data_IF_296423298351
#
_entry.id   IF_296423298351
#
_cell.length_a   1.000
_cell.length_b   1.000
_cell.length_c   1.000
_cell.angle_alpha   90.00
_cell.angle_beta   90.00
_cell.angle_gamma   90.00
#
_symmetry.space_group_name_H-M   'P 1'
#
loop_
_entity.id
_entity.type
_entity.pdbx_description
1 polymer ?
#
# COMPACT_ATOMS: atom_id res chain seq x y z
N UNK A 1 9.69 -17.82 13.58
CA UNK A 1 8.18 -16.35 13.87
C UNK A 1 8.48 -14.69 13.33
N UNK A 2 8.00 -14.69 12.39
CA UNK A 2 7.39 -13.39 11.83
C UNK A 2 7.02 -12.54 12.31
N UNK A 3 7.17 -11.98 13.32
CA UNK A 3 6.41 -10.40 13.97
C UNK A 3 6.73 -9.10 12.77
N UNK A 4 5.50 -8.88 12.91
CA UNK A 4 5.57 -7.81 11.62
C UNK A 4 5.39 -6.17 13.03
N UNK A 5 5.24 -6.69 13.91
CA UNK A 5 5.51 -6.00 15.38
C UNK A 5 5.74 -6.18 16.73
N UNK A 6 6.48 -5.64 17.44
CA UNK A 6 7.16 -6.16 18.50
C UNK A 6 6.56 -6.17 19.87
N UNK A 7 5.39 -6.29 19.34
CA UNK A 7 3.69 -6.35 20.22
C UNK A 7 3.67 -7.78 20.16
N UNK A 8 4.08 -8.26 18.96
CA UNK A 8 3.63 -9.94 19.09
C UNK A 8 5.03 -10.69 19.24
N UNK A 9 6.16 -10.44 19.16
CA UNK A 9 6.86 -11.41 20.05
C UNK A 9 6.88 -11.86 20.89
N UNK A 10 7.22 -12.95 21.24
CA UNK A 10 6.79 -13.44 22.41
C UNK A 10 8.09 -13.55 23.71
N UNK A 11 9.38 -12.92 22.81
CA UNK A 11 10.55 -12.68 23.51
C UNK A 11 10.69 -10.75 23.73
N UNK A 12 10.13 -10.36 23.53
CA UNK A 12 9.99 -8.56 23.67
C UNK A 12 8.86 -8.54 24.97
N UNK A 13 9.66 -7.71 25.67
CA UNK A 13 8.74 -7.06 27.13
C UNK A 13 8.15 -5.34 26.40
N UNK A 14 7.50 -5.69 25.87
CA UNK A 14 6.91 -3.90 25.63
C UNK A 14 6.31 -2.71 27.08
N UNK A 15 7.16 -1.85 27.13
CA UNK A 15 6.78 -1.46 28.27
C UNK A 15 5.27 -0.84 28.64
N UNK A 16 4.45 -1.08 27.20
CA UNK A 16 2.77 -0.30 27.15
C UNK A 16 2.05 -1.51 27.17
N UNK A 17 2.46 -3.02 27.65
CA UNK A 17 1.69 -3.95 27.35
C UNK A 17 0.63 -4.46 27.77
N UNK A 18 0.47 -3.33 29.12
CA UNK A 18 -0.89 -4.11 30.11
C UNK A 18 -1.92 -2.48 29.87
N UNK A 19 -1.75 -1.87 28.61
CA UNK A 19 -2.59 -0.96 28.61
C UNK A 19 -2.62 -0.77 26.45
N UNK A 20 -2.61 -1.51 25.80
CA UNK A 20 -1.97 -1.48 24.77
C UNK A 20 -3.53 -1.76 23.75
N UNK A 21 -4.31 -1.44 23.64
CA UNK A 21 -5.73 -1.58 22.82
C UNK A 21 -5.91 -1.97 21.58
N UNK A 22 -4.71 -2.00 21.38
CA UNK A 22 -4.33 -2.44 19.66
C UNK A 22 -3.77 -3.61 19.03
N UNK A 23 -3.08 -4.20 20.07
CA UNK A 23 -2.36 -5.77 20.74
C UNK A 23 -3.66 -6.53 19.57
N UNK A 24 -4.83 -6.43 19.53
CA UNK A 24 -5.38 -7.34 19.28
C UNK A 24 -5.74 -7.22 17.81
N UNK A 25 -5.72 -6.01 17.59
CA UNK A 25 -6.15 -5.93 16.34
C UNK A 25 -4.59 -6.08 15.57
N UNK A 26 -3.28 -5.81 15.85
CA UNK A 26 -2.42 -6.18 15.07
C UNK A 26 -1.66 -8.26 15.27
N UNK A 27 -2.39 -8.34 16.05
CA UNK A 27 -2.78 -10.24 16.50
C UNK A 27 -3.26 -10.41 14.69
N UNK A 28 -4.53 -10.02 14.84
CA UNK A 28 -4.97 -10.28 13.76
C UNK A 28 -4.84 -9.95 12.77
N UNK A 29 -4.06 -8.80 12.61
CA UNK A 29 -2.97 -8.58 10.76
C UNK A 29 -1.90 -9.96 10.85
N UNK A 30 -1.09 -9.40 11.90
CA UNK A 30 -0.03 -10.97 11.91
C UNK A 30 -1.17 -12.39 11.69
N UNK A 31 -2.00 -12.93 12.06
CA UNK A 31 -2.55 -14.09 11.69
C UNK A 31 -2.94 -13.89 10.43
N UNK A 32 -3.34 -13.01 9.71
CA UNK A 32 -3.78 -12.43 8.49
C UNK A 32 -2.35 -12.60 7.38
N UNK A 33 -1.27 -12.37 7.85
CA UNK A 33 -0.45 -11.77 7.35
C UNK A 33 0.34 -13.72 7.42
N UNK A 34 0.56 -14.62 8.25
CA UNK A 34 1.02 -15.67 8.50
C UNK A 34 0.05 -16.68 7.34
N UNK A 35 -1.10 -16.43 8.04
CA UNK A 35 -2.17 -17.84 6.84
C UNK A 35 -1.72 -16.93 5.44
N UNK A 36 -1.64 -16.28 4.75
CA UNK A 36 -1.41 -15.59 3.40
C UNK A 36 0.23 -16.47 3.37
N UNK A 37 0.84 -16.21 4.31
CA UNK A 37 2.43 -16.85 4.26
C UNK A 37 2.27 -18.14 4.22
N UNK A 38 1.81 -18.99 5.15
CA UNK A 38 1.44 -20.56 4.56
C UNK A 38 0.97 -20.86 3.80
N UNK A 39 0.12 -19.64 3.14
CA UNK A 39 -0.34 -20.51 1.81
C UNK A 39 0.61 -20.75 0.42
N UNK A 40 1.62 -19.79 0.84
CA UNK A 40 2.86 -19.81 0.20
C UNK A 40 3.77 -20.75 0.32
N UNK A 41 3.46 -21.96 -0.84
CA UNK A 41 4.83 -23.07 -0.46
C UNK A 41 6.08 -22.57 -0.95
N UNK A 42 7.20 -22.83 -0.21
CA UNK A 42 8.47 -22.79 -1.08
C UNK A 42 8.64 -22.92 -2.51
N UNK A 43 7.58 -24.39 -3.08
CA UNK A 43 7.82 -25.09 -3.98
C UNK A 43 6.74 -24.49 -4.95
N UNK A 44 6.02 -22.82 -4.77
CA UNK A 44 5.73 -22.04 -5.52
C UNK A 44 6.17 -20.96 -5.71
N UNK A 45 7.47 -20.98 -5.27
CA UNK A 45 8.57 -19.83 -5.71
C UNK A 45 9.31 -20.42 -6.29
N UNK A 46 9.80 -21.89 -6.13
CA UNK A 46 10.56 -22.32 -7.07
C UNK A 46 10.39 -22.36 -8.57
N UNK A 47 11.61 -21.85 -9.28
CA UNK A 47 12.37 -21.93 -10.66
C UNK A 47 11.00 -20.97 -11.26
N UNK A 48 9.43 -21.51 -11.55
CA UNK A 48 8.55 -19.64 -11.88
C UNK A 48 8.61 -18.69 -11.46
N UNK A 49 9.05 -18.78 -9.98
CA UNK A 49 9.06 -17.33 -9.48
C UNK A 49 10.34 -16.49 -10.01
N UNK A 50 11.74 -17.21 -9.85
CA UNK A 50 12.98 -16.27 -10.17
C UNK A 50 12.52 -16.07 -11.80
N UNK A 51 12.00 -16.57 -12.40
CA UNK A 51 11.54 -15.72 -14.17
C UNK A 51 10.84 -14.94 -14.27
N UNK A 52 9.83 -14.74 -13.01
CA UNK A 52 8.59 -13.52 -12.85
C UNK A 52 9.37 -12.53 -12.51
N UNK A 53 9.91 -12.66 -11.15
CA UNK A 53 10.74 -11.49 -10.75
C UNK A 53 11.81 -10.70 -11.36
N UNK A 54 12.55 -11.59 -12.56
CA UNK A 54 13.43 -11.05 -13.31
C UNK A 54 12.11 -10.17 -14.19
N UNK A 55 11.26 -10.79 -14.80
CA UNK A 55 10.21 -10.56 -15.87
C UNK A 55 9.84 -8.84 -15.68
N UNK A 56 9.45 -9.20 -13.92
CA UNK A 56 8.83 -7.77 -13.34
C UNK A 56 9.51 -6.75 -13.25
N UNK A 57 10.67 -6.76 -12.97
CA UNK A 57 11.79 -5.53 -13.14
C UNK A 57 12.36 -5.10 -14.73
N UNK A 58 11.91 -5.90 -15.56
CA UNK A 58 12.23 -5.61 -16.93
C UNK A 58 10.85 -5.24 -17.29
N UNK A 59 9.81 -5.22 -16.82
CA UNK A 59 7.90 -5.06 -17.22
C UNK A 59 8.28 -3.47 -17.42
N UNK A 60 7.74 -2.97 -18.42
CA UNK A 60 6.69 -1.42 -17.90
C UNK A 60 5.60 -1.33 -17.11
N UNK A 61 5.70 -0.16 -15.90
CA UNK A 61 4.76 -0.16 -15.06
C UNK A 61 3.43 -0.08 -15.65
N UNK A 62 3.38 0.69 -16.53
CA UNK A 62 2.54 1.44 -17.40
C UNK A 62 2.21 2.56 -16.92
N UNK A 63 0.49 2.64 -17.55
CA UNK A 63 -0.21 3.89 -16.84
C UNK A 63 0.57 5.12 -17.15
N UNK A 64 0.65 6.48 -15.90
CA UNK A 64 1.30 7.66 -16.15
C UNK A 64 3.01 7.36 -15.57
N UNK A 65 3.37 6.03 -15.33
CA UNK A 65 4.79 5.64 -15.27
C UNK A 65 5.42 5.16 -17.01
N UNK A 66 4.34 5.33 -17.41
CA UNK A 66 4.67 4.72 -19.12
C UNK A 66 5.52 3.57 -19.87
N UNK A 67 6.68 3.89 -19.90
CA UNK A 67 8.11 3.40 -20.20
C UNK A 67 9.17 2.95 -19.07
N UNK A 68 8.59 3.47 -17.53
CA UNK A 68 9.37 3.02 -16.47
C UNK A 68 9.59 1.88 -16.20
N UNK A 69 10.66 1.17 -15.75
CA UNK A 69 10.90 -0.54 -15.61
C UNK A 69 11.89 -0.09 -14.52
N UNK A 70 11.21 -1.27 -13.12
CA UNK A 70 12.16 -0.84 -12.25
C UNK A 70 13.69 -1.36 -12.30
N UNK A 71 14.29 -1.56 -13.27
CA UNK A 71 15.74 -1.83 -13.67
C UNK A 71 15.90 -0.62 -14.41
N UNK A 72 15.49 0.24 -14.96
CA UNK A 72 16.21 1.71 -15.41
C UNK A 72 16.34 2.29 -14.32
N UNK A 73 15.77 2.36 -13.24
CA UNK A 73 15.72 3.58 -11.98
C UNK A 73 17.76 3.67 -11.85
N UNK A 74 17.96 4.78 -11.76
CA UNK A 74 19.40 5.77 -11.35
C UNK A 74 19.40 4.99 -9.80
N UNK A 75 20.33 4.41 -9.20
CA UNK A 75 21.47 4.32 -8.34
C UNK A 75 20.58 5.40 -7.65
N UNK A 76 20.30 5.76 -6.35
CA UNK A 76 20.19 6.40 -5.27
C UNK A 76 18.53 7.40 -5.73
N UNK A 77 18.49 6.79 -6.98
CA UNK A 77 16.35 7.81 -7.00
C UNK A 77 15.46 6.45 -6.61
N UNK A 78 15.87 5.54 -5.70
CA UNK A 78 15.14 5.03 -5.03
C UNK A 78 15.49 4.04 -3.33
N UNK A 79 14.62 3.81 -2.65
CA UNK A 79 14.53 3.63 -1.62
C UNK A 79 13.62 2.48 -0.86
N UNK A 80 14.06 0.94 -0.74
CA UNK A 80 13.39 0.05 0.09
C UNK A 80 12.99 -0.19 1.43
N UNK A 81 12.35 -0.96 1.41
CA UNK A 81 11.40 -0.81 3.22
C UNK A 81 11.81 0.98 3.76
N UNK A 82 11.14 1.60 3.87
CA UNK A 82 11.37 2.93 4.26
C UNK A 82 10.17 3.01 5.41
N UNK A 83 10.90 2.69 6.29
CA UNK A 83 10.13 3.16 7.79
C UNK A 83 9.61 4.10 8.22
N UNK A 84 8.36 4.17 8.72
CA UNK A 84 7.45 5.49 9.27
C UNK A 84 7.06 5.58 10.41
N UNK A 85 7.73 6.41 10.99
CA UNK A 85 6.37 6.99 12.73
C UNK A 85 5.74 8.32 12.35
N UNK A 86 4.53 8.25 12.01
CA UNK A 86 3.77 9.35 11.83
C UNK A 86 2.92 9.39 13.06
N UNK A 87 3.28 11.08 13.86
CA UNK A 87 2.31 11.43 14.89
C UNK A 87 0.89 11.44 14.53
N UNK A 88 -0.05 10.87 15.43
CA UNK A 88 -1.35 10.88 14.65
C UNK A 88 -1.84 12.37 15.73
N UNK A 89 -2.40 13.56 15.75
CA UNK A 89 -2.84 14.60 16.08
C UNK A 89 -1.32 15.19 16.98
N UNK A 90 -1.17 16.46 17.19
CA UNK A 90 -0.43 16.92 18.45
C UNK A 90 -0.05 16.15 19.35
N UNK A 91 0.17 15.86 20.39
CA UNK A 91 0.37 14.89 21.34
C UNK A 91 -0.29 15.92 22.75
N UNK A 92 -0.51 17.36 22.20
CA UNK A 92 -1.53 17.86 23.55
C UNK A 92 -3.09 18.03 23.39
N UNK A 93 -3.31 17.03 22.44
CA UNK A 93 -4.64 17.44 21.90
C UNK A 93 -5.38 15.77 22.48
N UNK A 94 -6.40 15.40 22.90
CA UNK A 94 -7.42 14.34 23.23
C UNK A 94 -7.95 14.26 21.70
N UNK A 95 -7.44 14.48 20.71
CA UNK A 95 -7.93 14.09 19.40
C UNK A 95 -7.37 13.01 19.04
N UNK A 96 -8.91 12.17 18.45
CA UNK A 96 -8.90 10.84 18.26
C UNK A 96 -8.75 11.00 16.60
N UNK A 97 -7.84 10.19 15.92
CA UNK A 97 -8.08 9.82 14.13
C UNK A 97 -9.01 8.93 14.51
N UNK A 98 -10.43 9.12 13.54
CA UNK A 98 -11.70 8.50 13.45
C UNK A 98 -11.61 8.50 12.13
N UNK A 99 -12.31 6.87 11.67
CA UNK A 99 -13.12 6.50 10.29
C UNK A 99 -13.55 7.51 9.33
N UNK A 100 -14.59 8.41 10.41
CA UNK A 100 -15.16 9.13 9.70
C UNK A 100 -14.21 10.96 9.38
N UNK A 101 -13.28 10.79 9.96
CA UNK A 101 -12.33 11.72 9.48
C UNK A 101 -11.50 11.49 7.86
N UNK A 102 -11.39 10.04 7.93
CA UNK A 102 -10.95 9.30 6.94
C UNK A 102 -11.66 9.11 5.94
N UNK A 103 -13.31 8.51 6.39
CA UNK A 103 -13.99 8.72 5.41
C UNK A 103 -14.47 9.81 4.95
N UNK A 104 -14.31 10.97 5.50
CA UNK A 104 -14.70 12.51 4.92
C UNK A 104 -13.53 12.45 3.67
N UNK A 105 -12.30 12.79 3.61
CA UNK A 105 -11.27 13.02 3.00
C UNK A 105 -11.45 12.47 1.46
N UNK A 106 -12.07 11.09 1.25
CA UNK A 106 -12.61 10.90 0.14
C UNK A 106 -13.92 10.76 -0.49
N UNK A 107 -14.45 11.18 0.64
CA UNK A 107 -16.47 11.84 0.01
C UNK A 107 -16.40 13.02 -0.82
N UNK A 108 -15.39 13.67 0.21
CA UNK A 108 -14.97 15.48 -0.37
C UNK A 108 -14.46 15.68 -0.90
N UNK A 109 -13.01 14.78 -1.47
CA UNK A 109 -12.39 15.07 -2.27
C UNK A 109 -12.27 13.47 -3.48
N UNK A 110 -13.59 13.41 -3.79
CA UNK A 110 -13.38 12.30 -5.07
C UNK A 110 -12.97 12.24 -6.13
N UNK A 111 -12.43 11.46 -6.99
CA UNK A 111 -11.91 11.03 -8.22
C UNK A 111 -11.18 10.19 -7.61
N UNK A 112 -9.75 9.74 -9.09
CA UNK A 112 -9.33 8.30 -8.75
C UNK A 112 -10.44 7.34 -9.47
N UNK A 113 -10.06 6.37 -8.59
CA UNK A 113 -10.53 4.98 -8.85
C UNK A 113 -11.79 4.55 -7.70
N UNK A 114 -10.77 5.78 -5.86
CA UNK A 114 -11.77 4.56 -5.11
C UNK A 114 -12.06 6.48 -4.80
N UNK A 115 -13.08 7.01 -4.61
CA UNK A 115 -13.80 7.97 -4.49
C UNK A 115 -14.64 8.15 -3.26
N UNK A 116 -16.46 8.45 -3.23
CA UNK A 116 -17.32 8.46 -2.22
C UNK A 116 -17.98 7.45 -2.24
N UNK A 117 -17.63 6.07 -3.01
CA UNK A 117 -18.22 4.92 -2.43
C UNK A 117 -17.60 4.31 -1.60
N UNK A 118 -15.96 3.94 -2.02
CA UNK A 118 -14.78 3.73 -0.82
C UNK A 118 -14.83 4.55 0.67
N UNK A 119 -15.46 5.69 0.53
CA UNK A 119 -15.49 6.68 1.22
C UNK A 119 -16.59 6.32 2.80
N UNK A 120 -17.75 5.89 1.84
CA UNK A 120 -18.93 5.14 2.56
C UNK A 120 -18.03 4.21 3.35
N UNK A 121 -17.86 2.77 2.19
CA UNK A 121 -17.19 1.80 2.81
C UNK A 121 -16.38 1.98 4.32
N UNK A 122 -15.24 3.33 4.10
CA UNK A 122 -14.33 3.75 5.46
C UNK A 122 -15.56 3.90 6.45
N UNK A 123 -16.72 4.39 6.47
CA UNK A 123 -17.18 4.99 7.39
C UNK A 123 -17.48 3.52 8.33
N UNK A 124 -17.90 2.30 7.93
CA UNK A 124 -17.84 1.11 8.46
C UNK A 124 -16.91 0.50 9.51
N UNK A 125 -15.80 0.87 9.35
CA UNK A 125 -14.62 0.80 10.09
C UNK A 125 -15.07 1.15 11.62
N UNK A 126 -14.93 0.85 12.70
CA UNK A 126 -14.58 1.01 14.04
C UNK A 126 -13.12 1.63 14.27
N UNK A 127 -12.91 2.48 13.70
CA UNK A 127 -11.26 2.86 13.93
C UNK A 127 -11.20 4.43 14.48
N UNK A 128 -11.06 4.36 15.77
CA UNK A 128 -9.86 5.55 16.80
C UNK A 128 -8.61 5.08 17.36
N UNK A 129 -7.91 6.30 16.48
CA UNK A 129 -6.39 5.98 17.12
C UNK A 129 -5.66 7.35 17.25
N UNK A 130 -4.62 6.76 18.23
CA UNK A 130 -3.56 8.37 18.74
C UNK A 130 -2.71 7.70 18.94
N UNK A 131 -1.56 8.40 19.35
CA UNK A 131 -0.07 7.99 18.74
C UNK A 131 0.41 8.24 18.24
N UNK A 132 0.84 7.20 17.49
CA UNK A 132 1.74 6.83 16.52
C UNK A 132 0.97 5.83 15.24
N UNK A 133 1.48 5.92 14.38
CA UNK A 133 1.03 5.05 13.16
C UNK A 133 2.60 4.95 12.50
N UNK A 134 2.89 3.63 12.37
CA UNK A 134 4.24 3.18 12.42
C UNK A 134 4.17 2.43 10.74
N UNK A 135 4.82 1.78 10.41
CA UNK A 135 4.64 1.45 8.66
C UNK A 135 6.17 1.08 7.76
N UNK A 136 6.11 0.12 7.21
CA UNK A 136 7.48 0.26 6.04
C UNK A 136 6.00 0.25 4.76
N UNK A 137 7.66 1.33 3.93
CA UNK A 137 6.59 1.18 2.59
C UNK A 137 8.01 0.68 1.49
N UNK A 138 7.25 -0.86 0.87
CA UNK A 138 8.36 -1.83 0.36
C UNK A 138 9.15 -1.04 -0.65
N UNK A 139 8.35 0.09 -1.49
CA UNK A 139 9.94 0.36 -2.28
C UNK A 139 9.25 2.10 -2.55
N UNK A 140 9.70 2.96 -2.15
CA UNK A 140 9.75 4.38 -2.70
C UNK A 140 10.84 4.75 -4.00
N UNK A 141 10.02 5.50 -5.09
CA UNK A 141 11.08 5.53 -6.34
C UNK A 141 10.87 7.04 -7.03
N UNK A 142 11.67 7.53 -7.86
CA UNK A 142 11.69 8.88 -8.75
C UNK A 142 11.50 8.32 -10.13
N UNK A 143 10.60 8.77 -10.56
CA UNK A 143 10.44 9.23 -12.43
C UNK A 143 10.06 10.40 -12.52
N UNK A 144 10.73 10.91 -13.65
CA UNK A 144 10.33 12.16 -14.02
C UNK A 144 9.99 13.14 -13.22
N UNK A 145 11.04 13.22 -12.19
CA UNK A 145 11.07 14.27 -10.88
C UNK A 145 9.65 13.89 -9.71
N UNK A 146 9.06 12.92 -10.17
CA UNK A 146 7.64 12.53 -9.32
C UNK A 146 8.45 11.37 -8.47
N UNK A 147 8.09 11.71 -6.78
CA UNK A 147 7.99 10.50 -6.07
C UNK A 147 6.76 9.71 -6.38
N UNK A 148 6.92 8.55 -6.33
CA UNK A 148 6.22 7.34 -6.50
C UNK A 148 6.23 6.34 -5.55
N UNK A 149 5.05 5.72 -4.92
CA UNK A 149 5.34 4.17 -4.07
C UNK A 149 4.88 3.31 -4.69
N UNK A 150 5.73 2.06 -4.09
CA UNK A 150 5.35 0.57 -4.64
C UNK A 150 4.67 -0.10 -3.49
N UNK A 151 4.16 -1.47 -3.66
CA UNK A 151 3.90 -2.28 -2.67
C UNK A 151 3.45 -3.76 -3.32
N UNK A 152 3.85 -4.46 -2.91
CA UNK A 152 4.21 -5.98 -3.77
C UNK A 152 2.82 -7.03 -3.04
N UNK A 153 2.33 -7.20 -3.41
CA UNK A 153 0.73 -8.01 -3.31
C UNK A 153 0.77 -9.38 -3.79
N UNK A 154 0.68 -10.47 -3.28
CA UNK A 154 1.15 -12.15 -3.37
C UNK A 154 -0.42 -12.62 -3.44
N UNK A 155 -1.46 -12.21 -3.36
CA UNK A 155 -3.18 -12.00 -3.37
C UNK A 155 -3.27 -13.49 -4.57
N UNK A 156 -4.50 -14.09 -4.29
CA UNK A 156 -4.83 -14.85 -5.34
C UNK A 156 -6.10 -14.24 -5.82
N UNK A 157 -6.31 -13.83 -7.22
CA UNK A 157 -7.21 -13.68 -8.16
C UNK A 157 -7.62 -14.73 -9.13
N UNK A 158 -7.24 -15.77 -8.95
CA UNK A 158 -7.30 -17.01 -10.07
C UNK A 158 -8.71 -17.83 -9.65
N UNK A 159 -8.63 -18.77 -10.06
CA UNK A 159 -10.15 -19.77 -10.22
C UNK A 159 -9.63 -20.59 -9.28
N UNK A 160 -10.79 -21.11 -8.92
CA UNK A 160 -10.98 -21.96 -7.60
C UNK A 160 -11.96 -22.90 -7.80
N UNK A 161 -11.93 -23.72 -6.99
CA UNK A 161 -13.22 -25.01 -6.95
C UNK A 161 -14.01 -25.16 -5.99
N UNK A 162 -14.67 -26.02 -6.06
CA UNK A 162 -16.14 -25.90 -5.13
C UNK A 162 -15.84 -25.89 -3.97
N UNK A 163 -14.82 -25.99 -3.48
CA UNK A 163 -14.10 -26.63 -2.38
C UNK A 163 -13.71 -25.25 -1.80
N UNK A 164 -13.19 -24.39 -2.38
CA UNK A 164 -12.72 -22.89 -2.84
C UNK A 164 -10.92 -23.34 -2.67
N UNK A 165 -10.53 -24.37 -2.97
CA UNK A 165 -8.95 -24.59 -3.36
C UNK A 165 -8.31 -23.95 -4.35
N UNK A 166 -7.26 -22.99 -4.19
CA UNK A 166 -6.67 -22.51 -5.93
C UNK A 166 -6.49 -23.50 -6.58
N UNK A 167 -7.05 -23.13 -7.79
CA UNK A 167 -6.92 -23.91 -9.49
C UNK A 167 -5.93 -23.37 -10.21
N UNK A 168 -5.78 -22.62 -10.88
CA UNK A 168 -4.95 -21.78 -11.88
C UNK A 168 -5.31 -20.16 -11.37
N UNK A 169 -3.42 -19.82 -11.58
CA UNK A 169 -3.68 -18.57 -11.36
C UNK A 169 -2.57 -17.26 -12.57
N UNK A 170 -3.04 -16.47 -13.23
CA UNK A 170 -2.40 -15.30 -14.12
C UNK A 170 -2.63 -14.37 -14.27
N UNK A 171 -1.93 -13.71 -15.44
CA UNK A 171 -2.24 -12.41 -16.07
C UNK A 171 -4.11 -11.97 -16.11
N UNK A 172 -4.64 -12.90 -16.89
CA UNK A 172 -5.82 -12.94 -16.99
C UNK A 172 -7.10 -12.62 -15.98
N UNK A 173 -6.65 -13.13 -14.85
CA UNK A 173 -7.32 -13.04 -13.59
C UNK A 173 -6.97 -11.57 -12.63
N UNK A 174 -5.90 -10.95 -13.21
CA UNK A 174 -5.90 -9.99 -12.62
C UNK A 174 -6.39 -8.61 -13.55
N UNK A 175 -7.30 -8.83 -14.01
CA UNK A 175 -7.83 -7.08 -15.21
C UNK A 175 -8.11 -5.90 -13.53
N UNK A 176 -8.01 -4.75 -14.21
CA UNK A 176 -8.27 -3.39 -13.03
C UNK A 176 -9.28 -3.37 -12.52
N UNK A 177 -10.36 -4.18 -13.00
CA UNK A 177 -11.67 -3.91 -12.60
C UNK A 177 -11.33 -5.37 -11.08
N UNK A 178 -10.99 -6.27 -11.48
CA UNK A 178 -10.99 -7.78 -10.38
C UNK A 178 -9.69 -6.86 -9.46
N UNK A 179 -8.58 -6.29 -9.53
CA UNK A 179 -7.93 -5.79 -8.88
C UNK A 179 -8.58 -4.38 -8.00
N UNK A 180 -8.86 -3.75 -8.80
CA UNK A 180 -9.54 -2.36 -7.68
C UNK A 180 -10.62 -3.43 -6.67
N UNK A 181 -11.62 -4.00 -6.74
CA UNK A 181 -12.39 -4.71 -6.32
C UNK A 181 -11.46 -5.23 -4.89
N UNK A 182 -10.71 -6.11 -4.95
CA UNK A 182 -9.66 -6.64 -4.23
C UNK A 182 -8.93 -5.39 -3.37
N UNK A 183 -8.41 -4.93 -3.88
CA UNK A 183 -8.06 -3.23 -2.97
C UNK A 183 -9.09 -2.41 -2.15
N UNK A 184 -10.05 -2.50 -2.50
CA UNK A 184 -11.38 -1.96 -1.83
C UNK A 184 -11.90 -3.01 -0.54
N UNK A 185 -11.83 -4.18 -1.19
CA UNK A 185 -12.19 -5.22 0.06
C UNK A 185 -11.10 -5.47 1.18
N UNK A 186 -9.65 -5.53 0.69
CA UNK A 186 -8.55 -4.81 1.67
C UNK A 186 -8.51 -3.86 2.25
N UNK A 187 -8.88 -2.89 2.02
CA UNK A 187 -8.61 -1.71 2.35
C UNK A 187 -6.89 -1.24 1.99
N UNK A 188 -6.45 -1.62 0.56
CA UNK A 188 -5.08 -1.16 0.48
C UNK A 188 -5.38 0.14 -0.27
N UNK A 189 -6.26 0.95 -1.12
CA UNK A 189 -6.34 1.97 -1.56
C UNK A 189 -6.03 2.83 0.21
N UNK A 190 -6.48 2.85 1.03
CA UNK A 190 -6.05 3.34 2.66
C UNK A 190 -4.83 3.64 2.89
N UNK A 191 -4.32 2.10 2.75
CA UNK A 191 -2.94 1.61 2.81
C UNK A 191 -2.21 2.76 2.08
N UNK A 192 -2.23 2.60 1.23
CA UNK A 192 -1.84 3.69 0.07
C UNK A 192 -1.85 5.02 -0.09
N UNK A 193 -3.02 5.79 0.55
CA UNK A 193 -2.86 6.75 0.64
C UNK A 193 -2.00 7.32 2.17
N UNK A 194 -2.40 6.42 3.46
CA UNK A 194 -1.56 6.91 4.14
C UNK A 194 0.42 6.55 3.73
N UNK A 195 0.75 5.74 2.95
CA UNK A 195 1.82 5.64 2.40
C UNK A 195 2.55 7.02 1.84
N UNK A 196 1.59 7.90 1.00
CA UNK A 196 1.30 8.95 0.09
C UNK A 196 1.61 10.44 0.99
N UNK A 197 0.80 10.06 1.96
CA UNK A 197 1.07 11.06 3.29
C UNK A 197 2.17 10.99 4.01
N UNK A 198 2.72 9.72 4.15
CA UNK A 198 4.18 9.78 4.91
C UNK A 198 5.32 10.02 4.27
N UNK A 199 5.10 10.00 2.82
CA UNK A 199 5.93 10.14 1.73
C UNK A 199 6.27 11.77 2.04
N UNK A 200 4.94 12.15 1.34
CA UNK A 200 4.64 13.82 1.84
C UNK A 200 5.52 14.36 2.73
N UNK A 201 5.36 13.76 4.08
CA UNK A 201 5.73 14.40 4.98
C UNK A 201 7.17 14.60 5.25
N UNK A 202 7.94 12.81 4.26
CA UNK A 202 9.28 13.03 4.53
C UNK A 202 9.83 13.77 3.51
N UNK A 203 9.51 14.38 2.02
CA UNK A 203 9.70 14.92 1.59
C UNK A 203 9.54 16.27 1.59
N UNK A 204 8.86 16.63 2.49
CA UNK A 204 8.42 18.18 3.16
C UNK A 204 9.82 18.36 4.05
N UNK A 205 10.20 17.59 4.86
CA UNK A 205 11.43 17.55 5.45
C UNK A 205 12.85 17.40 4.83
N UNK A 206 12.84 16.20 3.93
CA UNK A 206 13.99 16.66 2.82
C UNK A 206 14.48 17.19 1.60
N UNK A 207 13.38 17.75 1.05
CA UNK A 207 13.62 17.86 -0.34
C UNK A 207 13.39 19.28 -0.20
N UNK A 208 14.80 19.97 -0.36
CA UNK A 208 14.66 21.72 -0.49
C UNK A 208 13.63 22.07 -1.66
N UNK A 209 13.05 22.74 -1.43
CA UNK A 209 11.86 23.70 -2.85
C UNK A 209 10.87 22.92 -3.04
N UNK A 210 10.51 21.16 -2.00
CA UNK A 210 9.24 20.75 -2.16
C UNK A 210 8.05 21.29 -2.60
N UNK A 211 7.42 20.74 -3.53
CA UNK A 211 5.79 21.13 -3.62
C UNK A 211 5.18 19.82 -3.73
N UNK A 212 3.98 19.33 -3.60
CA UNK A 212 3.42 18.16 -3.71
C UNK A 212 3.05 18.00 -4.85
N UNK A 213 2.44 19.41 -5.60
CA UNK A 213 2.06 19.35 -7.03
C UNK A 213 2.81 18.89 -7.93
N UNK A 214 4.53 19.24 -7.68
CA UNK A 214 5.15 18.70 -8.58
C UNK A 214 6.18 17.75 -8.40
N UNK A 215 5.81 17.39 -6.95
CA UNK A 215 7.22 16.24 -7.05
C UNK A 215 6.46 14.78 -6.06
N UNK A 216 5.37 14.57 -5.53
CA UNK A 216 4.12 13.31 -5.80
C UNK A 216 4.13 13.25 -6.75
N UNK A 217 4.21 11.80 -7.36
CA UNK A 217 3.42 10.95 -7.72
C UNK A 217 2.48 10.34 -7.60
N UNK A 218 2.37 9.21 -7.03
CA UNK A 218 1.19 8.52 -6.90
C UNK A 218 1.59 6.79 -6.43
N UNK A 219 0.93 5.80 -6.34
CA UNK A 219 1.49 4.38 -6.10
C UNK A 219 1.30 3.50 -7.09
N UNK A 220 1.39 2.16 -6.82
CA UNK A 220 1.48 1.32 -8.04
C UNK A 220 1.55 0.05 -7.08
N UNK A 221 0.71 -0.21 -7.20
CA UNK A 221 0.15 -2.35 -6.43
C UNK A 221 0.76 -2.99 -7.29
N UNK A 222 1.41 -4.12 -7.56
CA UNK A 222 1.83 -4.89 -7.76
C UNK A 222 1.43 -6.63 -7.54
N UNK A 223 0.58 -7.24 -7.96
CA UNK A 223 0.06 -7.96 -7.82
C UNK A 223 1.11 -9.33 -8.37
N UNK A 224 2.06 -9.79 -7.78
CA UNK A 224 3.24 -10.49 -8.26
C UNK A 224 2.81 -11.91 -9.00
N UNK A 225 1.36 -12.52 -9.06
CA UNK A 225 1.20 -13.44 -9.78
C UNK A 225 0.20 -12.89 -11.01
N UNK A 226 -0.13 -11.78 -11.08
CA UNK A 226 -0.50 -11.16 -12.12
C UNK A 226 0.46 -10.54 -13.20
N UNK A 227 2.00 -10.47 -12.87
CA UNK A 227 2.67 -9.91 -14.05
C UNK A 227 2.91 -11.24 -15.04
N UNK A 228 2.87 -10.50 -16.45
CA UNK A 228 2.96 -11.27 -17.79
C UNK A 228 4.49 -12.00 -17.66
N UNK A 229 5.10 -13.41 -17.87
CA UNK A 229 5.88 -13.73 -18.31
C UNK A 229 6.67 -12.94 -19.50
N UNK A 230 5.93 -12.05 -20.13
CA UNK A 230 6.31 -11.26 -21.61
C UNK A 230 6.04 -10.19 -21.39
N UNK A 231 6.61 -8.97 -21.90
CA UNK A 231 6.52 -7.61 -22.09
C UNK A 231 5.09 -7.42 -23.50
N UNK A 232 4.38 -7.18 -22.83
CA UNK A 232 2.71 -6.65 -23.64
C UNK A 232 3.21 -5.34 -23.61
N UNK A 233 3.12 -4.31 -24.44
CA UNK A 233 3.67 -3.13 -24.82
C UNK A 233 1.67 -2.24 -24.84
N UNK A 234 0.98 -2.61 -23.65
CA UNK A 234 -0.52 -2.57 -23.62
C UNK A 234 -0.54 -1.50 -22.64
N UNK A 235 -1.21 -0.67 -22.96
CA UNK A 235 -1.10 0.71 -21.68
C UNK A 235 -1.64 -0.05 -20.09
N UNK A 236 -2.37 -0.75 -20.21
CA UNK A 236 -2.99 -1.82 -19.05
C UNK A 236 -1.66 -3.04 -18.95
N UNK A 237 -1.33 -2.92 -17.85
CA UNK A 237 -0.13 -3.69 -17.71
C UNK A 237 -0.77 -5.47 -17.12
N UNK A 238 -1.17 -6.09 -16.85
CA UNK A 238 -1.70 -7.20 -15.77
C UNK A 238 -1.11 -7.12 -14.75
N UNK A 239 -1.44 -7.26 -13.39
CA UNK A 239 -0.81 -7.88 -12.50
C UNK A 239 -0.28 -5.97 -11.70
N UNK A 240 -0.21 -4.79 -12.44
CA UNK A 240 -0.40 -3.55 -12.30
C UNK A 240 -1.02 -2.41 -11.71
N UNK A 241 -1.69 -2.38 -10.41
CA UNK A 241 -2.43 -1.30 -10.20
C UNK A 241 -1.75 -0.11 -9.78
N UNK A 242 -1.88 0.68 -11.04
CA UNK A 242 -1.26 2.28 -10.71
C UNK A 242 -2.57 3.52 -10.59
N UNK A 243 -2.16 4.19 -9.49
CA UNK A 243 -3.35 5.79 -9.42
C UNK A 243 -2.53 6.69 -8.96
N UNK A 244 -2.54 8.02 -9.48
CA UNK A 244 -1.70 9.40 -9.00
C UNK A 244 -3.84 9.67 -8.20
N UNK A 245 -4.25 9.60 -6.88
CA UNK A 245 -5.08 10.34 -6.61
C UNK A 245 -5.35 12.04 -6.23
N UNK A 246 -6.24 12.48 -5.96
CA UNK A 246 -6.50 13.63 -6.37
C UNK A 246 -5.90 14.28 -4.80
N UNK A 247 -4.79 15.26 -5.17
CA UNK A 247 -3.71 15.68 -4.00
C UNK A 247 -4.45 16.41 -2.75
N UNK A 248 -6.04 17.27 -3.11
CA UNK A 248 -6.69 17.51 -2.43
C UNK A 248 -7.09 16.21 -1.47
N UNK A 249 -7.31 15.21 -1.72
CA UNK A 249 -7.52 14.05 -0.61
C UNK A 249 -6.58 13.91 0.25
N UNK A 250 -5.55 13.62 -0.57
CA UNK A 250 -3.76 13.50 0.46
C UNK A 250 -3.85 14.50 0.95
N UNK A 251 -4.31 15.56 1.09
CA UNK A 251 -3.44 17.35 2.49
C UNK A 251 -4.95 17.15 3.11
N UNK A 252 -6.25 16.35 3.24
CA UNK A 252 -7.28 16.24 3.70
C UNK A 252 -6.94 15.57 4.87
N UNK A 253 -6.31 14.06 4.36
CA UNK A 253 -5.84 12.74 4.69
C UNK A 253 -4.50 13.04 6.36
N UNK A 254 -3.99 14.09 5.24
CA UNK A 254 -2.75 14.49 6.14
C UNK A 254 -2.88 15.91 7.33
N UNK A 255 -4.13 16.40 7.57
CA UNK A 255 -4.50 17.09 8.30
C UNK A 255 -5.44 16.52 9.28
N UNK A 256 -6.42 15.35 8.78
CA UNK A 256 -6.72 14.51 10.04
C UNK A 256 -6.25 13.98 10.73
N UNK A 257 -4.41 13.32 9.97
CA UNK A 257 -3.73 12.50 10.54
C UNK A 257 -2.62 13.59 11.60
N UNK A 258 -3.19 14.73 11.49
CA UNK A 258 -2.26 15.73 12.52
C UNK A 258 -1.17 16.26 11.77
N UNK A 259 -1.33 16.27 10.28
CA UNK A 259 -0.22 16.84 9.52
C UNK A 259 -0.92 18.34 10.07
N UNK A 260 0.95 19.49 10.08
CA UNK A 260 0.27 21.12 10.04
C UNK A 260 -0.61 21.29 9.01
N UNK A 261 -1.49 22.62 9.20
CA UNK A 261 -2.35 23.08 7.99
C UNK A 261 -1.65 23.77 7.39
#
# INVERSE_FOLDING_TARGET
PIAVTECVDDETVCSHEGRCNVRANWQRINDAIYTALEAIKLSDMAEPGGARLVQLVRSPLGGELGGCRLMDLASGSWLSELNFDLPLAHVASDRLVRSSGLAAAFEQHPGGRFGADYGRQLRGLQVASRGFLTGSIDLVFQWQQRWWVADWKSNWLGERDGQGQPLRCGPRHYTPAAMAELMAANHYPLQAHLYLVALHRYLRWRLPGYSPEQHLGGYVYVFLRGVPGTTSATRAVPGMFLEQPPLARLLALDQVLGGPP
#
